data_IF_120449850062
#
_entry.id   IF_120449850062
#
_cell.length_a   1.000
_cell.length_b   1.000
_cell.length_c   1.000
_cell.angle_alpha   90.00
_cell.angle_beta   90.00
_cell.angle_gamma   90.00
#
_symmetry.space_group_name_H-M   'P 1'
#
loop_
_entity.id
_entity.type
_entity.pdbx_description
1 polymer ?
#
# COMPACT_ATOMS: atom_id res chain seq x y z
N UNK A 1 8.38 -11.79 6.03
CA UNK A 1 8.66 -11.18 6.95
C UNK A 1 6.93 -11.47 7.84
N UNK A 2 6.96 -12.62 7.18
CA UNK A 2 4.66 -12.85 8.01
C UNK A 2 5.03 -13.53 9.49
N UNK A 3 5.96 -14.18 9.61
CA UNK A 3 6.83 -14.88 10.53
C UNK A 3 7.66 -14.76 11.19
N UNK A 4 7.60 -14.72 12.80
CA UNK A 4 8.92 -13.86 13.66
C UNK A 4 10.02 -13.67 12.92
N UNK A 5 10.76 -13.01 12.05
CA UNK A 5 11.76 -12.36 11.95
C UNK A 5 12.59 -12.15 13.25
N UNK A 6 13.59 -12.97 13.53
CA UNK A 6 14.80 -12.96 14.49
C UNK A 6 15.26 -11.18 14.33
N UNK A 7 15.04 -10.50 15.37
CA UNK A 7 15.47 -9.03 15.57
C UNK A 7 17.00 -8.97 14.65
N UNK A 8 18.05 -9.55 15.00
CA UNK A 8 19.11 -9.24 14.44
C UNK A 8 19.61 -9.95 13.16
N UNK A 9 18.34 -10.47 12.45
CA UNK A 9 18.33 -10.75 10.65
C UNK A 9 17.59 -9.44 10.20
N UNK A 10 16.36 -9.04 10.69
CA UNK A 10 16.07 -7.36 10.42
C UNK A 10 17.09 -6.65 10.45
N UNK A 11 18.01 -6.59 11.66
CA UNK A 11 18.67 -5.56 11.58
C UNK A 11 19.78 -5.88 10.54
N UNK A 12 20.54 -6.37 10.79
CA UNK A 12 21.57 -6.93 9.20
C UNK A 12 20.81 -6.71 8.01
N UNK A 13 19.58 -7.09 7.72
CA UNK A 13 19.07 -6.55 6.57
C UNK A 13 18.58 -5.26 6.19
N UNK A 14 17.92 -4.37 7.19
CA UNK A 14 18.49 -3.24 7.29
C UNK A 14 19.16 -2.65 7.18
N UNK A 15 20.48 -2.47 7.46
CA UNK A 15 21.63 -2.18 7.12
C UNK A 15 22.10 -2.20 6.07
N UNK A 16 22.01 -3.88 5.33
CA UNK A 16 22.35 -3.69 3.99
C UNK A 16 21.89 -3.30 3.16
N UNK A 17 20.48 -3.16 3.16
CA UNK A 17 19.73 -2.09 2.83
C UNK A 17 19.98 -0.66 2.21
N UNK A 18 20.22 -0.03 3.99
CA UNK A 18 20.75 1.60 3.73
C UNK A 18 21.89 1.50 3.03
N UNK A 19 22.83 0.69 3.08
CA UNK A 19 24.31 0.37 2.86
C UNK A 19 24.39 0.73 0.99
N UNK A 20 23.19 -0.39 0.68
CA UNK A 20 22.72 0.02 -0.70
C UNK A 20 22.16 1.13 -1.32
N UNK A 21 22.19 1.89 -0.55
CA UNK A 21 21.50 3.52 -0.29
C UNK A 21 20.41 3.70 -0.67
N UNK A 22 19.40 2.26 -0.55
CA UNK A 22 18.49 2.48 -0.16
C UNK A 22 17.89 3.69 1.10
N UNK A 23 16.25 4.37 1.11
CA UNK A 23 16.30 5.51 1.75
C UNK A 23 14.63 5.12 2.28
N UNK A 24 14.33 4.15 1.69
CA UNK A 24 12.87 3.89 1.56
C UNK A 24 12.61 2.18 1.32
N UNK A 25 11.31 1.93 2.28
CA UNK A 25 11.15 0.10 2.35
C UNK A 25 9.90 0.23 2.18
N UNK A 26 9.21 -0.61 1.40
CA UNK A 26 7.36 -0.79 1.17
C UNK A 26 7.49 -2.39 1.76
N UNK A 27 6.42 -2.53 2.59
CA UNK A 27 5.59 -3.67 3.49
C UNK A 27 4.56 -4.17 2.73
N UNK A 28 4.04 -5.37 2.70
CA UNK A 28 2.97 -6.00 2.51
C UNK A 28 2.06 -5.78 4.09
N UNK A 29 2.55 -6.30 4.86
CA UNK A 29 2.19 -6.09 6.18
C UNK A 29 2.71 -4.92 6.96
N UNK A 30 1.97 -4.40 7.93
CA UNK A 30 2.52 -3.44 8.70
C UNK A 30 3.77 -4.22 9.80
N UNK A 31 4.86 -3.29 9.59
CA UNK A 31 5.64 -3.59 10.52
C UNK A 31 5.66 -3.33 12.29
N UNK A 32 5.57 -3.82 13.30
CA UNK A 32 5.66 -3.37 14.55
C UNK A 32 6.22 -2.09 14.78
N UNK A 33 5.86 -1.85 15.78
CA UNK A 33 7.01 -0.79 16.34
C UNK A 33 8.51 -0.75 16.49
N UNK A 34 8.80 -1.58 17.37
CA UNK A 34 10.28 -2.15 17.71
C UNK A 34 11.06 -2.39 16.45
N UNK A 35 10.40 -2.97 15.15
CA UNK A 35 10.47 -3.43 13.63
C UNK A 35 10.66 -1.22 12.67
N UNK A 36 9.76 -0.68 13.39
CA UNK A 36 9.99 0.84 12.72
C UNK A 36 11.04 1.55 13.41
N UNK A 37 11.33 1.37 14.68
CA UNK A 37 11.90 1.75 15.19
C UNK A 37 13.86 1.53 14.76
N UNK A 38 13.86 0.08 14.74
CA UNK A 38 14.99 -0.08 13.75
C UNK A 38 15.06 0.10 12.53
N UNK A 39 14.49 0.58 11.83
CA UNK A 39 14.12 1.16 10.66
C UNK A 39 14.55 2.57 10.52
N UNK A 40 14.67 3.15 11.44
CA UNK A 40 14.87 4.10 11.62
C UNK A 40 16.05 4.66 12.29
N UNK A 41 16.85 4.12 12.75
CA UNK A 41 17.80 3.98 13.24
C UNK A 41 19.30 3.47 11.95
N UNK A 42 18.61 3.01 11.19
CA UNK A 42 19.12 3.76 9.78
C UNK A 42 18.46 3.77 8.53
N UNK A 43 18.09 5.08 9.00
CA UNK A 43 17.17 6.15 8.45
C UNK A 43 16.47 5.94 7.39
N UNK A 44 15.65 5.01 7.28
CA UNK A 44 14.82 4.41 6.26
C UNK A 44 13.54 4.58 6.55
N UNK A 45 12.90 5.33 5.86
CA UNK A 45 11.35 5.66 5.58
C UNK A 45 10.78 4.29 5.28
N UNK A 46 9.39 4.25 5.99
CA UNK A 46 8.56 3.32 5.17
C UNK A 46 6.96 3.37 4.69
N UNK A 47 7.01 3.13 3.73
CA UNK A 47 5.36 2.96 3.19
C UNK A 47 4.89 2.04 3.65
N UNK A 48 4.06 1.74 4.57
CA UNK A 48 3.39 0.57 5.83
C UNK A 48 2.27 -0.21 5.04
N UNK A 49 2.26 -1.13 3.97
CA UNK A 49 1.21 -2.10 4.00
C UNK A 49 0.56 -2.59 5.62
N UNK A 50 -0.94 -1.90 4.86
CA UNK A 50 -2.06 -3.11 5.82
C UNK A 50 -2.72 -3.93 5.04
N UNK A 51 -2.71 -5.34 5.38
CA UNK A 51 -2.97 -6.45 4.56
C UNK A 51 -4.23 -6.90 4.99
N UNK A 52 -5.20 -6.48 4.10
CA UNK A 52 -6.61 -6.72 3.74
C UNK A 52 -6.62 -8.33 3.04
N UNK A 53 -7.66 -8.33 3.46
CA UNK A 53 -8.06 -10.12 2.89
C UNK A 53 -8.52 -10.01 1.25
N UNK A 54 -8.29 -10.40 0.48
CA UNK A 54 -7.95 -10.13 -0.68
C UNK A 54 -8.95 -10.90 -0.94
N UNK A 55 -9.60 -12.26 -0.17
CA UNK A 55 -10.58 -13.15 -0.70
C UNK A 55 -12.02 -12.48 0.12
N UNK A 56 -11.99 -11.62 1.15
CA UNK A 56 -13.09 -11.28 1.78
C UNK A 56 -14.00 -11.11 0.54
N UNK A 57 -15.31 -10.91 2.15
CA UNK A 57 -16.71 -10.94 1.34
C UNK A 57 -17.04 -8.90 1.17
N UNK A 58 -16.16 -8.21 0.22
CA UNK A 58 -16.05 -6.51 -0.12
C UNK A 58 -17.87 -6.25 -0.04
N UNK A 59 -18.89 -6.90 -0.06
CA UNK A 59 -20.14 -6.51 -0.52
C UNK A 59 -20.85 -6.79 0.92
N UNK A 60 -20.15 -7.12 2.06
CA UNK A 60 -20.61 -7.51 3.33
C UNK A 60 -20.31 -6.15 3.78
N UNK A 61 -21.06 -5.37 4.55
CA UNK A 61 -20.86 -3.84 5.57
C UNK A 61 -19.77 -4.62 6.64
N UNK A 62 -20.21 -5.66 7.41
CA UNK A 62 -19.16 -6.03 8.51
C UNK A 62 -17.90 -6.20 8.17
N UNK A 63 -17.77 -7.08 6.90
CA UNK A 63 -15.96 -6.63 6.27
C UNK A 63 -15.92 -5.45 6.22
N UNK A 64 -16.41 -4.58 5.58
CA UNK A 64 -16.24 -3.52 5.20
C UNK A 64 -15.67 -2.31 6.83
N UNK A 65 -16.65 -2.53 7.74
CA UNK A 65 -16.09 -1.84 8.86
C UNK A 65 -15.03 -2.67 9.63
N UNK A 66 -14.85 -4.06 9.57
CA UNK A 66 -13.42 -4.22 9.68
C UNK A 66 -12.30 -4.15 9.50
N UNK A 67 -12.43 -3.55 8.06
CA UNK A 67 -11.51 -3.27 7.28
C UNK A 67 -10.79 -1.68 7.73
N UNK A 68 -11.60 -0.50 8.01
CA UNK A 68 -11.60 0.87 8.04
C UNK A 68 -11.29 0.21 10.38
N UNK A 69 -11.74 -0.79 10.45
CA UNK A 69 -11.03 -0.67 11.94
C UNK A 69 -9.63 -1.20 12.18
N UNK A 70 -8.87 -2.08 11.40
CA UNK A 70 -7.92 -2.69 11.07
C UNK A 70 -6.87 -1.35 10.74
N UNK A 71 -7.46 -0.48 9.78
CA UNK A 71 -6.80 0.92 9.09
C UNK A 71 -6.91 1.63 10.38
N UNK A 72 -7.55 2.13 11.06
CA UNK A 72 -7.37 2.79 12.22
C UNK A 72 -6.57 2.27 13.02
N UNK A 73 -6.69 1.10 13.62
CA UNK A 73 -6.21 0.50 14.61
C UNK A 73 -4.13 0.75 14.21
N UNK A 74 -4.25 0.47 13.16
CA UNK A 74 -2.54 0.17 12.42
C UNK A 74 -1.95 1.72 12.81
N UNK A 75 -2.35 3.08 12.15
CA UNK A 75 -2.12 4.26 12.01
C UNK A 75 -1.92 4.33 13.73
N UNK A 76 -2.81 4.32 14.52
CA UNK A 76 -2.87 4.14 16.00
C UNK A 76 -1.50 3.89 17.16
N UNK A 77 -1.82 2.48 16.49
CA UNK A 77 -0.38 2.06 16.85
C UNK A 77 0.84 1.84 16.35
N UNK A 78 1.01 2.88 15.86
CA UNK A 78 2.61 3.14 14.92
C UNK A 78 2.44 5.21 14.98
N UNK A 79 1.90 5.86 15.13
CA UNK A 79 1.37 7.18 15.38
C UNK A 79 2.47 7.93 16.02
N UNK A 80 3.51 7.30 16.91
CA UNK A 80 4.88 8.03 17.73
C UNK A 80 6.29 7.41 16.70
N UNK A 81 5.42 6.72 15.40
CA UNK A 81 6.99 6.05 13.99
C UNK A 81 6.70 7.19 13.37
N UNK A 82 8.14 8.30 13.68
CA UNK A 82 7.95 9.30 12.47
C UNK A 82 8.11 9.05 11.50
N UNK A 83 9.06 7.45 10.76
CA UNK A 83 9.96 7.46 9.59
C UNK A 83 8.32 6.46 8.85
N UNK A 84 7.09 6.28 9.33
CA UNK A 84 6.08 5.77 8.54
C UNK A 84 5.94 6.72 7.56
N UNK A 85 6.08 6.84 6.37
CA UNK A 85 5.76 7.91 5.32
C UNK A 85 4.83 7.77 4.39
N UNK A 86 4.18 6.58 4.32
CA UNK A 86 2.51 6.66 4.27
C UNK A 86 1.93 5.06 4.54
N UNK A 87 0.75 5.00 4.50
CA UNK A 87 -0.15 3.86 4.97
C UNK A 87 -0.49 3.71 3.11
N UNK A 88 -0.53 1.88 2.99
CA UNK A 88 -0.60 1.43 1.79
C UNK A 88 -2.59 0.92 2.25
N UNK A 89 -3.57 1.04 2.16
CA UNK A 89 -4.69 0.07 2.39
C UNK A 89 -4.93 -0.41 2.20
N UNK A 90 -4.47 -1.74 1.16
CA UNK A 90 -4.72 -2.47 0.70
C UNK A 90 -3.53 -2.68 -0.78
N UNK A 91 -3.71 -4.17 -0.60
CA UNK A 91 -2.86 -4.58 -1.87
C UNK A 91 -3.79 -5.47 -3.15
N UNK A 92 -3.47 -5.25 -4.58
CA UNK A 92 -4.07 -5.92 -5.48
C UNK A 92 -5.47 -6.34 -5.28
N UNK A 93 -6.66 -6.11 -5.29
CA UNK A 93 -7.79 -6.33 -5.36
C UNK A 93 -7.93 -7.31 -6.40
N UNK A 94 -8.73 -8.57 -6.18
CA UNK A 94 -8.80 -9.58 -7.14
C UNK A 94 -10.06 -9.06 -7.86
N UNK A 95 -9.90 -8.61 -9.52
CA UNK A 95 -10.93 -7.95 -10.45
C UNK A 95 -12.59 -9.33 -10.01
N UNK A 96 -12.71 -10.02 -9.89
CA UNK A 96 -13.06 -10.96 -9.23
C UNK A 96 -14.18 -10.35 -8.49
N UNK A 97 -13.54 -9.67 -7.54
CA UNK A 97 -14.12 -9.44 -5.95
C UNK A 97 -14.69 -7.86 -6.51
N UNK A 98 -14.03 -7.16 -7.66
CA UNK A 98 -14.52 -5.74 -8.37
C UNK A 98 -15.72 -6.05 -8.70
N UNK A 99 -15.91 -7.08 -9.60
CA UNK A 99 -17.03 -7.53 -10.43
C UNK A 99 -18.23 -7.84 -9.69
N UNK A 100 -18.13 -8.79 -8.56
CA UNK A 100 -19.16 -9.26 -7.35
C UNK A 100 -19.26 -7.84 -6.72
N UNK A 101 -18.87 -7.35 -6.15
CA UNK A 101 -19.80 -5.72 -5.38
C UNK A 101 -19.95 -5.00 -5.82
N UNK A 102 -19.31 -4.54 -7.71
CA UNK A 102 -19.30 -3.21 -8.40
C UNK A 102 -18.35 -2.06 -7.58
N UNK A 103 -17.57 -1.94 -8.67
CA UNK A 103 -16.31 -1.10 -8.54
C UNK A 103 -17.09 0.90 -7.63
N UNK A 104 -18.11 1.07 -7.69
CA UNK A 104 -18.58 2.46 -6.63
C UNK A 104 -18.70 1.83 -4.96
N UNK A 105 -18.81 0.56 -5.11
CA UNK A 105 -18.87 0.19 -3.79
C UNK A 105 -17.28 -0.16 -3.19
N UNK A 106 -16.68 -1.38 -4.00
CA UNK A 106 -15.14 -0.77 -3.28
C UNK A 106 -14.32 0.58 -3.52
N UNK A 107 -14.85 1.71 -4.36
CA UNK A 107 -14.20 2.80 -4.07
C UNK A 107 -14.94 3.71 -2.76
N UNK A 108 -15.88 3.15 -2.92
CA UNK A 108 -16.46 3.75 -1.32
C UNK A 108 -15.69 3.29 -0.25
N UNK A 109 -15.56 2.27 -0.18
CA UNK A 109 -14.81 1.72 0.91
C UNK A 109 -13.11 1.98 0.93
N UNK A 110 -12.61 1.90 -0.42
CA UNK A 110 -11.33 2.49 -0.33
C UNK A 110 -11.20 4.21 0.43
N UNK A 111 -12.40 4.79 -0.09
CA UNK A 111 -12.19 6.13 0.17
C UNK A 111 -12.42 6.10 1.83
N UNK A 112 -13.35 5.31 2.58
CA UNK A 112 -13.63 4.93 3.96
C UNK A 112 -12.44 4.99 4.60
N UNK A 113 -11.45 4.11 4.01
CA UNK A 113 -10.11 2.99 4.60
C UNK A 113 -9.39 4.81 4.59
N UNK A 114 -9.16 5.34 3.57
CA UNK A 114 -8.19 6.53 3.35
C UNK A 114 -8.24 8.08 3.97
N UNK A 115 -9.98 7.77 4.66
CA UNK A 115 -10.57 8.85 5.62
C UNK A 115 -10.30 8.54 6.84
N UNK A 116 -9.97 7.35 7.34
CA UNK A 116 -9.58 7.06 8.73
C UNK A 116 -8.15 7.12 8.40
N UNK A 117 -7.02 6.49 7.82
CA UNK A 117 -6.03 7.06 7.74
C UNK A 117 -5.83 8.92 8.32
N UNK A 118 -6.33 9.59 7.68
CA UNK A 118 -6.55 11.37 8.05
C UNK A 118 -7.09 11.48 8.99
N UNK A 119 -8.12 11.14 9.21
CA UNK A 119 -8.35 11.46 10.77
C UNK A 119 -7.40 10.95 12.17
N UNK A 120 -6.83 9.61 11.83
CA UNK A 120 -6.24 8.92 12.75
C UNK A 120 -4.60 9.70 12.83
N UNK A 121 -4.24 9.88 11.69
CA UNK A 121 -2.58 10.23 11.66
C UNK A 121 -2.90 11.23 10.17
N UNK A 122 -3.34 12.76 10.41
CA UNK A 122 -3.48 13.55 9.47
C UNK A 122 -2.01 14.38 8.73
N UNK A 123 -0.85 13.94 9.23
CA UNK A 123 0.98 14.35 8.67
C UNK A 123 0.65 13.04 7.77
N UNK A 124 -0.02 11.83 8.10
CA UNK A 124 0.51 10.91 7.02
C UNK A 124 -0.10 10.76 5.29
N UNK A 125 0.74 10.03 4.79
CA UNK A 125 0.07 10.12 3.15
C UNK A 125 -0.34 8.63 3.27
N UNK A 126 -1.84 8.78 2.30
CA UNK A 126 -2.29 7.55 2.00
C UNK A 126 -2.36 7.11 0.56
N UNK A 127 -2.18 5.52 0.43
CA UNK A 127 -2.11 5.01 -1.09
C UNK A 127 -2.94 3.97 -1.09
N UNK A 128 -2.92 3.37 -2.03
CA UNK A 128 -3.29 2.09 -2.12
C UNK A 128 -2.84 1.30 -3.64
N UNK A 129 -2.04 0.41 -3.04
CA UNK A 129 -0.81 -0.54 -4.27
C UNK A 129 -2.37 -1.00 -5.52
N UNK A 130 -2.56 -0.78 -6.35
CA UNK A 130 -3.29 -1.33 -7.55
C UNK A 130 -2.31 -2.07 -8.00
N UNK A 131 -2.72 -2.55 -9.01
CA UNK A 131 -2.54 -3.38 -10.17
C UNK A 131 -3.29 -2.87 -11.38
N UNK A 132 -2.78 -3.22 -12.70
CA UNK A 132 -3.03 -2.42 -14.09
C UNK A 132 -4.34 -2.53 -14.27
N UNK A 133 -4.71 -4.09 -14.38
CA UNK A 133 -6.35 -4.30 -14.64
C UNK A 133 -7.14 -3.68 -14.20
N UNK A 134 -6.84 -2.85 -12.47
CA UNK A 134 -7.86 -2.38 -11.61
C UNK A 134 -7.29 -0.70 -12.10
N UNK A 135 -6.76 0.12 -12.83
CA UNK A 135 -6.41 1.04 -13.49
C UNK A 135 -7.35 1.72 -13.45
N UNK A 136 -8.55 1.37 -13.67
CA UNK A 136 -9.82 2.72 -13.69
C UNK A 136 -10.72 2.82 -12.38
N UNK A 137 -10.04 2.20 -11.47
CA UNK A 137 -10.11 2.79 -10.05
C UNK A 137 -9.99 4.37 -9.74
N UNK A 138 -11.16 4.89 -9.24
CA UNK A 138 -11.09 6.58 -8.50
C UNK A 138 -9.41 6.65 -8.16
N UNK A 139 -8.70 7.25 -8.30
CA UNK A 139 -7.33 7.64 -7.82
C UNK A 139 -7.13 8.61 -6.76
N UNK A 140 -8.34 9.88 -6.54
CA UNK A 140 -8.40 10.44 -6.28
C UNK A 140 -7.63 10.64 -4.07
N UNK A 141 -8.52 9.79 -3.33
CA UNK A 141 -8.26 9.61 -2.38
C UNK A 141 -6.61 9.44 -2.07
N UNK A 142 -5.73 9.28 -2.95
CA UNK A 142 -4.71 8.73 -2.96
C UNK A 142 -3.46 9.97 -2.76
N UNK A 143 -2.76 10.13 -1.64
CA UNK A 143 -1.60 11.49 -2.30
C UNK A 143 -0.21 10.88 -2.65
N UNK A 144 -0.05 9.33 -2.73
CA UNK A 144 0.86 8.92 -4.13
C UNK A 144 0.12 7.86 -4.90
N UNK A 145 0.46 7.75 -5.98
CA UNK A 145 -0.57 6.60 -6.57
C UNK A 145 0.80 5.44 -6.54
N UNK A 146 0.45 4.32 -6.14
CA UNK A 146 1.45 2.99 -6.37
C UNK A 146 0.35 1.92 -7.56
N UNK A 147 1.70 1.86 -8.26
CA UNK A 147 1.03 0.30 -9.04
C UNK A 147 1.98 -0.55 -8.93
N UNK A 148 1.82 -2.02 -9.02
CA UNK A 148 2.47 -2.89 -9.17
C UNK A 148 2.69 -3.23 -10.46
N UNK A 149 3.82 -3.24 -11.16
CA UNK A 149 3.91 -3.43 -12.58
C UNK A 149 5.22 -4.61 -12.53
N UNK A 150 4.87 -5.74 -13.26
CA UNK A 150 5.99 -6.52 -13.28
C UNK A 150 5.63 -7.17 -14.86
N UNK A 151 7.32 -6.61 -15.39
CA UNK A 151 7.28 -6.43 -16.89
C UNK A 151 7.77 -7.89 -17.31
N UNK A 152 8.51 -8.58 -16.11
CA UNK A 152 8.88 -10.35 -16.76
C UNK A 152 7.84 -10.76 -16.55
N UNK A 153 6.60 -10.37 -16.41
CA UNK A 153 5.42 -11.64 -16.01
C UNK A 153 4.71 -11.79 -17.50
N UNK A 154 4.46 -12.92 -18.20
CA UNK A 154 4.01 -12.42 -19.47
C UNK A 154 2.85 -12.31 -19.64
N UNK A 155 2.22 -12.31 -18.62
CA UNK A 155 0.02 -11.90 -18.89
C UNK A 155 0.07 -10.35 -18.18
N UNK A 156 0.90 -9.62 -17.97
CA UNK A 156 1.11 -8.56 -17.33
C UNK A 156 1.15 -7.92 -18.88
N UNK A 157 -0.03 -6.71 -18.67
CA UNK A 157 -0.02 -5.61 -19.64
C UNK A 157 1.16 -4.65 -19.99
N UNK A 158 2.12 -4.45 -19.09
CA UNK A 158 3.43 -3.81 -19.05
C UNK A 158 4.05 -5.03 -19.90
N UNK A 159 3.84 -6.64 -19.63
CA UNK A 159 5.18 -6.66 -20.90
C UNK A 159 4.79 -6.59 -22.22
N UNK A 160 3.73 -6.51 -22.30
CA UNK A 160 3.00 -6.26 -23.91
C UNK A 160 3.40 -4.67 -24.40
N UNK A 161 3.24 -3.62 -23.86
CA UNK A 161 3.35 -2.18 -24.04
C UNK A 161 5.01 -1.74 -23.58
N UNK A 162 5.34 -2.79 -22.48
CA UNK A 162 6.90 -2.05 -22.54
C UNK A 162 6.61 -1.56 -21.01
N UNK A 163 7.57 -1.81 -19.77
CA UNK A 163 7.69 -0.92 -18.55
C UNK A 163 7.00 0.32 -18.77
N UNK A 164 8.32 1.04 -19.79
CA UNK A 164 8.38 2.53 -19.63
C UNK A 164 7.28 3.61 -20.39
N UNK A 165 6.19 2.58 -21.22
CA UNK A 165 5.44 3.43 -21.68
C UNK A 165 4.55 3.11 -21.16
N UNK A 166 4.12 2.05 -20.62
CA UNK A 166 3.16 1.99 -19.55
C UNK A 166 3.24 2.77 -18.42
N UNK A 167 4.14 2.96 -17.85
CA UNK A 167 4.65 4.12 -16.51
C UNK A 167 4.17 5.50 -17.07
N UNK A 168 4.44 5.84 -18.24
CA UNK A 168 4.64 7.28 -18.78
C UNK A 168 2.89 6.75 -19.20
N UNK A 169 2.08 6.53 -19.39
CA UNK A 169 0.68 6.22 -19.24
C UNK A 169 -0.33 6.44 -18.39
N UNK A 170 0.13 5.69 -16.80
CA UNK A 170 -0.11 5.48 -15.88
C UNK A 170 0.01 7.67 -15.39
N UNK A 171 1.40 7.92 -15.94
CA UNK A 171 1.47 9.53 -15.05
C UNK A 171 0.57 10.42 -16.01
N UNK A 172 0.24 10.11 -17.29
CA UNK A 172 -0.41 11.04 -18.13
C UNK A 172 -2.36 10.31 -17.64
N UNK A 173 -2.66 9.35 -17.31
CA UNK A 173 -4.05 8.59 -17.33
C UNK A 173 -4.16 8.66 -15.86
N UNK A 174 -3.66 7.96 -14.96
CA UNK A 174 -4.34 7.81 -13.56
C UNK A 174 -3.56 8.78 -12.48
N UNK A 175 -2.11 8.85 -12.51
CA UNK A 175 -1.34 10.00 -11.19
C UNK A 175 -1.48 11.17 -11.67
N UNK A 176 -1.67 11.58 -13.24
CA UNK A 176 -1.71 12.95 -13.39
C UNK A 176 -0.87 14.10 -12.88
N UNK A 177 -1.27 15.00 -11.91
CA UNK A 177 -0.56 15.65 -10.80
C UNK A 177 0.30 15.00 -9.44
N UNK A 178 -0.53 13.71 -9.22
CA UNK A 178 0.30 13.21 -8.27
C UNK A 178 1.42 12.38 -8.37
N UNK A 179 2.41 12.00 -7.49
CA UNK A 179 3.50 11.09 -7.57
C UNK A 179 3.28 9.65 -7.92
N UNK A 180 3.64 9.05 -8.79
CA UNK A 180 3.74 7.81 -8.77
C UNK A 180 4.74 6.93 -8.73
#
# INVERSE_FOLDING_TARGET
WRDRVEPAVMERDFQRIAAAGFNTLRTWSPLPPDALALADRYGLMVLQGIWVDRQGNYASQAFQDAVVAIVTREVERTRAQGNVLAFLVGNELLPERVFETGAPAIEALLNRAAQAVRQTGPERLVSYANWPTLSFLNPSPWDVICFNLYPYEPSSISHVFGFRSYVEHLKRTVARSKPL
#
